data_IF_360222198748
#
_entry.id   IF_360222198748
#
_cell.length_a   1.000
_cell.length_b   1.000
_cell.length_c   1.000
_cell.angle_alpha   90.00
_cell.angle_beta   90.00
_cell.angle_gamma   90.00
#
_symmetry.space_group_name_H-M   'P 1'
#
loop_
_entity.id
_entity.type
_entity.pdbx_description
1 polymer ?
#
# COMPACT_ATOMS: atom_id res chain seq x y z
N UNK A 1 4.65 -12.07 6.54
CA UNK A 1 5.41 -10.42 6.46
C UNK A 1 3.65 -9.77 6.69
N UNK A 2 3.59 -8.85 7.18
CA UNK A 2 2.29 -7.85 7.14
C UNK A 2 2.33 -7.26 6.01
N UNK A 3 1.49 -6.66 5.65
CA UNK A 3 1.67 -6.26 4.13
C UNK A 3 1.60 -4.28 4.53
N UNK A 4 2.17 -4.03 5.68
CA UNK A 4 2.28 -2.51 6.08
C UNK A 4 3.42 -2.41 5.64
N UNK A 5 4.78 -3.27 6.06
CA UNK A 5 6.19 -3.76 6.16
C UNK A 5 6.83 -3.27 4.90
N UNK A 6 8.08 -2.39 4.17
CA UNK A 6 9.06 -2.69 3.56
C UNK A 6 10.17 -4.15 3.93
N UNK A 7 10.48 -4.08 5.06
CA UNK A 7 10.93 -4.74 5.70
C UNK A 7 10.53 -5.19 7.13
N UNK A 8 11.02 -6.17 7.10
CA UNK A 8 10.66 -7.25 8.40
C UNK A 8 11.54 -8.36 8.79
N UNK A 9 11.92 -8.35 10.24
CA UNK A 9 13.03 -9.15 11.02
C UNK A 9 12.53 -10.71 10.51
N UNK A 10 13.38 -11.75 10.62
CA UNK A 10 13.39 -13.04 10.57
C UNK A 10 13.39 -13.32 12.04
N UNK A 11 12.21 -14.13 12.71
CA UNK A 11 11.60 -14.47 13.66
C UNK A 11 11.29 -15.79 13.68
N UNK A 12 11.75 -16.90 14.34
CA UNK A 12 11.14 -18.27 14.39
C UNK A 12 10.79 -18.29 15.73
N UNK A 13 9.01 -19.03 15.30
CA UNK A 13 9.13 -18.96 16.48
C UNK A 13 8.15 -20.49 16.78
N UNK A 14 7.72 -21.31 17.69
CA UNK A 14 7.20 -22.22 18.58
C UNK A 14 5.66 -22.57 18.20
N UNK A 15 5.24 -23.30 18.64
CA UNK A 15 3.96 -23.95 18.25
C UNK A 15 3.11 -22.59 20.01
N UNK A 16 3.32 -22.58 20.69
CA UNK A 16 3.20 -21.77 21.68
C UNK A 16 3.34 -20.71 21.88
N UNK A 17 4.21 -19.81 20.96
CA UNK A 17 4.45 -18.56 20.61
C UNK A 17 5.75 -18.24 21.68
N UNK A 18 6.47 -18.80 21.57
CA UNK A 18 7.86 -18.55 22.18
C UNK A 18 8.99 -18.54 21.16
N UNK A 19 9.41 -17.31 20.92
CA UNK A 19 10.63 -17.01 19.84
C UNK A 19 11.74 -18.36 20.52
N UNK A 20 11.99 -19.29 19.61
CA UNK A 20 13.66 -20.36 18.98
C UNK A 20 14.57 -19.83 18.84
N UNK A 21 14.53 -19.03 17.70
CA UNK A 21 15.62 -18.27 16.78
C UNK A 21 15.45 -17.45 16.04
N UNK A 22 16.22 -16.74 16.15
CA UNK A 22 16.40 -15.39 15.11
C UNK A 22 17.40 -15.19 13.90
N UNK A 23 17.56 -14.49 13.55
CA UNK A 23 18.42 -13.50 12.32
C UNK A 23 18.77 -12.42 13.15
N UNK A 24 20.47 -12.33 14.39
CA UNK A 24 20.28 -11.05 14.58
C UNK A 24 20.67 -9.90 13.95
N UNK A 25 20.80 -8.62 14.42
CA UNK A 25 20.91 -7.60 13.75
C UNK A 25 22.74 -7.29 14.20
N UNK A 26 22.44 -7.58 15.73
CA UNK A 26 23.71 -7.34 16.27
C UNK A 26 24.19 -8.87 16.99
N UNK A 27 25.41 -9.29 16.55
CA UNK A 27 25.99 -10.46 16.75
C UNK A 27 26.77 -10.85 18.06
N UNK A 28 26.85 -9.87 18.89
CA UNK A 28 27.88 -9.83 19.99
C UNK A 28 27.16 -9.91 21.13
N UNK A 29 25.83 -10.38 20.99
CA UNK A 29 25.08 -10.52 22.12
C UNK A 29 24.07 -11.68 22.03
N UNK A 30 24.07 -12.38 20.69
CA UNK A 30 22.95 -13.08 20.10
C UNK A 30 22.94 -14.15 20.99
N UNK A 31 21.79 -15.11 21.60
CA UNK A 31 21.20 -15.95 22.17
C UNK A 31 20.49 -16.85 21.37
N UNK A 32 19.94 -16.64 20.17
CA UNK A 32 18.88 -17.04 19.71
C UNK A 32 19.44 -16.93 18.23
N UNK A 33 20.23 -17.09 17.92
CA UNK A 33 21.13 -17.17 16.99
C UNK A 33 21.20 -18.31 15.69
N UNK A 34 20.55 -18.36 14.43
CA UNK A 34 20.27 -20.25 14.16
C UNK A 34 21.89 -20.74 14.09
N UNK A 35 23.04 -19.82 14.27
CA UNK A 35 24.11 -21.09 14.63
C UNK A 35 24.07 -21.89 15.68
N UNK A 36 23.82 -21.16 17.05
CA UNK A 36 24.30 -21.82 18.33
C UNK A 36 22.48 -22.49 18.39
N UNK A 37 21.23 -22.02 17.84
CA UNK A 37 20.53 -23.28 18.24
C UNK A 37 20.81 -24.51 17.43
N UNK A 38 21.01 -24.23 16.01
CA UNK A 38 21.20 -25.82 15.01
C UNK A 38 19.92 -25.88 14.70
N UNK A 39 19.44 -25.05 13.94
CA UNK A 39 17.94 -24.87 13.36
C UNK A 39 18.00 -25.97 11.60
N UNK A 40 17.36 -26.36 11.44
CA UNK A 40 17.44 -27.31 10.02
C UNK A 40 15.94 -27.21 9.27
N UNK A 41 16.22 -27.50 7.96
CA UNK A 41 14.83 -27.04 6.97
C UNK A 41 14.78 -28.23 6.21
N UNK A 42 13.56 -28.70 6.61
CA UNK A 42 13.21 -30.01 5.37
C UNK A 42 11.97 -29.41 4.38
N UNK A 43 12.06 -30.09 3.21
CA UNK A 43 10.97 -29.87 2.22
C UNK A 43 10.16 -30.76 2.00
N UNK A 44 9.06 -30.44 2.08
CA UNK A 44 8.22 -31.26 1.78
C UNK A 44 7.23 -30.74 0.67
N UNK A 45 7.23 -31.80 -0.77
CA UNK A 45 6.64 -31.56 -2.03
C UNK A 45 7.38 -30.29 -2.67
N UNK A 46 6.87 -30.46 -3.95
CA UNK A 46 7.52 -29.41 -5.06
C UNK A 46 8.69 -30.18 -5.65
N UNK A 47 9.69 -29.16 -5.83
CA UNK A 47 10.99 -29.76 -6.86
C UNK A 47 11.96 -30.49 -5.67
N UNK A 48 12.02 -29.14 -3.96
CA UNK A 48 12.89 -29.90 -3.55
C UNK A 48 12.87 -30.77 -2.33
N UNK A 49 11.88 -31.71 -2.90
CA UNK A 49 10.85 -32.57 -1.81
C UNK A 49 12.22 -33.65 -1.00
N UNK A 50 11.87 -33.74 -0.25
CA UNK A 50 12.91 -35.04 0.43
C UNK A 50 14.64 -34.37 0.85
N UNK A 51 14.48 -32.90 0.71
CA UNK A 51 15.98 -32.14 0.62
C UNK A 51 15.90 -31.45 2.24
N UNK A 52 16.86 -32.07 2.96
CA UNK A 52 16.89 -31.73 4.15
C UNK A 52 18.79 -30.40 3.97
N UNK A 53 18.40 -29.17 5.16
CA UNK A 53 19.84 -28.36 4.93
C UNK A 53 19.85 -28.11 6.43
N UNK A 54 20.69 -28.38 6.58
CA UNK A 54 21.46 -27.90 7.85
C UNK A 54 22.71 -26.79 8.01
N UNK A 55 23.17 -26.44 6.80
CA UNK A 55 23.91 -25.13 7.21
C UNK A 55 23.59 -23.73 7.44
N UNK A 56 24.10 -23.11 7.96
CA UNK A 56 23.22 -21.68 8.40
C UNK A 56 23.32 -20.66 7.25
N UNK A 57 24.00 -20.62 6.08
CA UNK A 57 23.85 -19.60 5.64
C UNK A 57 22.82 -19.93 4.54
N UNK A 58 22.25 -21.30 3.75
CA UNK A 58 21.09 -21.40 3.06
C UNK A 58 19.58 -21.87 3.91
N UNK A 59 19.72 -22.21 4.97
CA UNK A 59 18.86 -22.18 6.03
C UNK A 59 18.35 -20.71 6.21
N UNK A 60 19.24 -19.73 6.95
CA UNK A 60 19.05 -18.13 6.99
C UNK A 60 18.23 -17.88 5.65
N UNK A 61 18.67 -17.87 4.45
CA UNK A 61 17.79 -17.50 2.76
C UNK A 61 16.96 -18.58 2.83
N UNK A 62 16.35 -19.38 3.20
CA UNK A 62 15.04 -20.20 2.78
C UNK A 62 14.16 -19.52 4.35
N UNK A 63 14.54 -19.16 5.61
CA UNK A 63 13.63 -18.48 6.49
C UNK A 63 13.46 -17.07 5.88
N UNK A 64 14.69 -16.31 5.48
CA UNK A 64 14.00 -14.95 4.40
C UNK A 64 12.85 -14.86 3.59
N UNK A 65 12.70 -15.95 2.77
CA UNK A 65 11.95 -16.33 1.62
C UNK A 65 10.65 -16.96 2.13
N UNK A 66 10.89 -17.55 3.30
CA UNK A 66 9.46 -18.05 3.81
C UNK A 66 8.81 -17.21 4.32
N UNK A 67 9.20 -16.02 5.14
CA UNK A 67 8.92 -14.90 5.59
C UNK A 67 7.35 -14.13 4.43
N UNK A 68 8.29 -14.49 2.96
CA UNK A 68 7.03 -13.71 2.21
C UNK A 68 5.89 -15.08 1.97
N UNK A 69 5.89 -16.33 2.24
CA UNK A 69 5.14 -16.78 2.21
C UNK A 69 5.43 -18.37 1.41
N UNK A 70 4.83 -19.02 0.49
CA UNK A 70 5.19 -20.01 0.09
C UNK A 70 6.78 -19.99 -1.43
N UNK A 71 7.53 -20.62 -1.33
CA UNK A 71 9.32 -20.66 -2.10
C UNK A 71 8.44 -21.17 -3.49
N UNK A 72 9.17 -20.25 -4.49
CA UNK A 72 9.10 -20.28 -5.97
C UNK A 72 10.33 -20.46 -6.19
N UNK A 73 10.61 -20.64 -7.64
CA UNK A 73 12.18 -20.43 -8.00
C UNK A 73 10.85 -19.73 -9.24
N UNK A 74 12.24 -18.29 -9.47
CA UNK A 74 11.51 -16.96 -10.47
C UNK A 74 13.15 -16.93 -11.35
N UNK A 75 12.78 -16.92 -12.97
CA UNK A 75 13.93 -16.17 -13.55
C UNK A 75 13.95 -14.69 -13.78
N UNK A 76 15.07 -14.61 -13.27
CA UNK A 76 15.41 -13.22 -13.64
C UNK A 76 16.13 -12.70 -14.46
N UNK A 77 16.53 -13.70 -15.56
CA UNK A 77 17.74 -13.51 -16.71
C UNK A 77 16.53 -12.35 -17.63
N UNK A 78 15.72 -13.12 -18.30
CA UNK A 78 14.85 -13.48 -19.32
C UNK A 78 14.19 -11.58 -19.46
N UNK A 79 14.35 -10.88 -18.07
CA UNK A 79 13.48 -9.60 -17.78
C UNK A 79 14.03 -8.59 -17.09
N UNK A 80 15.55 -9.26 -17.00
CA UNK A 80 15.99 -8.36 -16.23
C UNK A 80 15.47 -7.40 -15.06
N UNK A 81 14.75 -8.44 -13.77
CA UNK A 81 14.17 -8.40 -12.95
C UNK A 81 14.78 -7.57 -11.84
N UNK A 82 14.63 -6.02 -11.13
CA UNK A 82 15.17 -6.07 -10.43
C UNK A 82 15.08 -6.48 -9.00
N UNK A 83 14.11 -7.23 -8.42
CA UNK A 83 13.67 -7.87 -7.39
C UNK A 83 12.62 -7.07 -6.72
N UNK A 84 12.14 -5.88 -6.88
CA UNK A 84 11.41 -5.24 -6.37
C UNK A 84 9.50 -5.35 -6.42
N UNK A 85 9.10 -5.56 -5.51
CA UNK A 85 7.25 -5.86 -5.55
C UNK A 85 7.35 -4.94 -6.56
N UNK A 86 5.68 -5.20 -7.39
CA UNK A 86 4.58 -3.98 -7.94
C UNK A 86 3.85 -4.71 -7.88
N UNK A 87 2.64 -3.35 -7.99
CA UNK A 87 1.18 -3.41 -7.30
C UNK A 87 0.46 -3.64 -9.13
N UNK A 88 -0.52 -4.99 -8.81
CA UNK A 88 -1.34 -5.85 -9.50
C UNK A 88 -2.25 -4.99 -10.75
N UNK A 89 -2.64 -5.32 -11.91
CA UNK A 89 -3.68 -4.35 -12.25
C UNK A 89 -5.07 -3.79 -11.41
N UNK A 90 -5.29 -4.84 -10.83
CA UNK A 90 -6.84 -4.41 -9.61
C UNK A 90 -5.67 -3.23 -8.61
N UNK A 91 -5.05 -3.10 -8.22
CA UNK A 91 -4.16 -1.78 -7.98
C UNK A 91 -4.21 -0.83 -8.97
N UNK A 92 -4.24 -0.50 -9.83
CA UNK A 92 -3.70 -0.06 -10.78
C UNK A 92 -5.79 0.70 -10.85
N UNK A 93 -6.44 -0.55 -11.00
CA UNK A 93 -7.86 0.03 -11.74
C UNK A 93 -8.85 0.88 -10.73
N UNK A 94 -8.24 0.19 -9.19
CA UNK A 94 -9.23 0.53 -7.63
C UNK A 94 -8.41 2.32 -7.36
N UNK A 95 -7.00 2.16 -7.46
CA UNK A 95 -6.13 3.66 -7.93
C UNK A 95 -6.51 4.59 -8.27
N UNK A 96 -7.24 4.83 -9.84
CA UNK A 96 -7.61 4.93 -11.12
C UNK A 96 -8.89 5.51 -11.20
N UNK A 97 -9.74 4.83 -10.45
CA UNK A 97 -11.55 5.14 -10.57
C UNK A 97 -11.65 5.83 -9.15
N UNK A 98 -11.05 5.50 -7.91
CA UNK A 98 -11.23 6.30 -6.90
C UNK A 98 -10.36 7.59 -7.10
N UNK A 99 -9.48 8.05 -7.78
CA UNK A 99 -9.18 9.27 -8.01
C UNK A 99 -9.96 10.22 -8.96
N UNK A 100 -10.72 9.55 -10.34
CA UNK A 100 -11.32 10.03 -11.29
C UNK A 100 -12.89 10.49 -10.52
N UNK A 101 -13.35 9.09 -9.75
CA UNK A 101 -14.49 9.69 -8.86
C UNK A 101 -14.35 10.55 -8.17
N UNK A 102 -13.29 10.76 -7.25
CA UNK A 102 -13.19 12.05 -6.86
C UNK A 102 -13.15 13.37 -7.33
N UNK A 103 -12.09 13.29 -8.66
CA UNK A 103 -12.19 14.54 -9.71
C UNK A 103 -13.71 15.02 -10.39
N UNK A 104 -14.27 13.96 -10.06
CA UNK A 104 -15.71 14.17 -11.22
C UNK A 104 -16.80 14.43 -9.97
N UNK A 105 -16.97 14.12 -8.81
CA UNK A 105 -17.47 14.63 -7.78
C UNK A 105 -17.43 16.14 -7.43
N UNK A 106 -16.07 17.02 -7.15
CA UNK A 106 -16.05 18.14 -7.60
C UNK A 106 -16.11 18.96 -9.21
N UNK A 107 -16.33 18.21 -10.24
CA UNK A 107 -16.11 18.71 -11.40
C UNK A 107 -18.08 19.13 -11.35
N UNK A 108 -18.44 17.49 -11.18
CA UNK A 108 -20.04 17.83 -11.01
C UNK A 108 -20.81 18.67 -10.44
N UNK A 109 -20.01 18.96 -8.73
CA UNK A 109 -20.67 20.41 -8.04
C UNK A 109 -20.30 21.52 -8.72
N UNK A 110 -19.37 21.94 -9.34
CA UNK A 110 -18.68 23.02 -10.13
C UNK A 110 -19.70 23.37 -11.05
N UNK A 111 -19.72 22.54 -11.73
CA UNK A 111 -20.63 22.14 -13.29
C UNK A 111 -22.20 22.86 -12.42
N UNK A 112 -22.56 22.10 -11.35
CA UNK A 112 -24.23 22.58 -10.67
C UNK A 112 -24.11 23.79 -10.58
N UNK A 113 -23.33 24.54 -10.06
CA UNK A 113 -23.34 25.89 -9.64
C UNK A 113 -23.20 26.71 -10.36
N UNK A 114 -22.49 26.44 -11.80
CA UNK A 114 -22.53 27.41 -13.18
C UNK A 114 -23.73 27.41 -13.59
N UNK A 115 -24.67 26.22 -13.63
CA UNK A 115 -25.49 26.10 -14.51
C UNK A 115 -26.62 26.98 -13.76
N UNK A 116 -27.15 26.94 -12.32
CA UNK A 116 -28.16 27.75 -11.27
C UNK A 116 -27.50 29.23 -11.72
N UNK A 117 -25.99 29.59 -11.27
CA UNK A 117 -26.00 30.63 -11.48
C UNK A 117 -25.95 31.68 -12.65
N UNK A 118 -25.75 31.17 -13.65
CA UNK A 118 -26.03 30.98 -15.01
C UNK A 118 -27.64 31.73 -15.26
N UNK A 119 -28.13 30.53 -14.87
CA UNK A 119 -29.82 30.98 -15.02
C UNK A 119 -30.37 31.86 -13.91
N UNK A 120 -29.52 32.13 -12.76
CA UNK A 120 -30.00 33.15 -11.90
C UNK A 120 -29.53 34.43 -12.37
N UNK A 121 -28.20 34.67 -13.30
CA UNK A 121 -27.81 35.77 -13.42
C UNK A 121 -28.73 36.06 -14.80
N UNK A 122 -28.98 35.46 -15.83
CA UNK A 122 -30.13 35.87 -16.73
C UNK A 122 -31.18 36.16 -16.59
N UNK A 123 -31.94 35.83 -15.27
CA UNK A 123 -33.15 35.82 -14.65
C UNK A 123 -33.43 37.22 -13.95
N UNK A 124 -31.98 38.00 -13.20
CA UNK A 124 -31.80 38.72 -12.33
C UNK A 124 -31.30 40.17 -13.43
N UNK A 125 -30.54 40.32 -14.23
CA UNK A 125 -29.81 41.01 -15.34
C UNK A 125 -30.48 42.14 -15.32
N UNK A 126 -32.33 42.32 -15.42
CA UNK A 126 -32.62 43.11 -15.75
C UNK A 126 -33.53 43.97 -15.00
N UNK A 127 -33.21 42.96 -13.89
CA UNK A 127 -34.09 43.92 -12.04
C UNK A 127 -32.66 44.46 -11.38
N UNK A 128 -31.21 43.56 -11.60
CA UNK A 128 -30.48 44.28 -10.40
C UNK A 128 -29.75 45.59 -10.20
N UNK A 129 -29.95 46.65 -11.51
CA UNK A 129 -30.35 47.81 -11.21
C UNK A 129 -30.68 48.59 -10.93
N UNK A 130 -32.21 48.07 -11.28
CA UNK A 130 -33.51 48.54 -10.08
C UNK A 130 -33.20 48.48 -8.52
N UNK A 131 -33.23 47.31 -8.35
CA UNK A 131 -33.06 46.56 -6.92
C UNK A 131 -31.73 47.16 -6.06
N UNK A 132 -30.63 47.80 -7.08
CA UNK A 132 -29.63 47.97 -6.01
C UNK A 132 -29.95 49.23 -6.02
N UNK A 133 -30.23 50.13 -6.73
CA UNK A 133 -30.80 51.49 -6.83
C UNK A 133 -31.42 51.64 -5.66
N UNK A 134 -32.51 51.13 -5.55
CA UNK A 134 -33.75 51.80 -4.77
C UNK A 134 -33.05 51.04 -2.92
N UNK A 135 -32.53 49.73 -2.99
CA UNK A 135 -31.76 49.18 -1.66
C UNK A 135 -31.02 50.48 -0.90
N UNK A 136 -29.64 51.15 -2.09
CA UNK A 136 -28.89 52.31 -2.19
C UNK A 136 -29.62 53.68 -1.53
N UNK A 137 -30.59 54.04 -1.77
CA UNK A 137 -31.69 54.91 -1.55
C UNK A 137 -32.40 55.24 -0.49
N UNK A 138 -33.01 53.62 -0.25
CA UNK A 138 -33.30 53.56 1.26
C UNK A 138 -32.75 53.09 2.29
N UNK A 139 -31.28 53.08 2.27
CA UNK A 139 -30.34 53.45 3.07
C UNK A 139 -29.73 54.13 3.43
N UNK A 140 -29.60 55.51 2.31
CA UNK A 140 -29.17 57.01 2.32
C UNK A 140 -30.37 58.03 2.84
N UNK A 141 -31.57 57.61 2.60
CA UNK A 141 -32.56 58.25 3.63
C UNK A 141 -33.18 58.33 4.96
N UNK A 142 -32.48 57.35 5.39
CA UNK A 142 -32.26 56.97 6.72
C UNK A 142 -31.25 57.29 8.08
#
# INVERSE_FOLDING_TARGET
MPTFFETFPVVLVDDDGIVRADVPFRRAESKYSVEQVGVTVEFYGGELNGVSYSDPATVKTYARRAQLGEFFELDRATLKSDGVFRSSPRGWFTFGHASFALLFFFGKRRDEERTTSFSLATKLSPLVSCLVSKLFYSRLLA
#
